data_IF_752498345949
#
_entry.id   IF_752498345949
#
_cell.length_a   1.000
_cell.length_b   1.000
_cell.length_c   1.000
_cell.angle_alpha   90.00
_cell.angle_beta   90.00
_cell.angle_gamma   90.00
#
_symmetry.space_group_name_H-M   'P 1'
#
loop_
_entity.id
_entity.type
_entity.pdbx_description
1 polymer ?
#
# COMPACT_ATOMS: atom_id res chain seq x y z
N UNK A 1 -29.01 -0.60 48.19
CA UNK A 1 -28.22 -1.55 47.74
C UNK A 1 -27.95 -0.85 46.10
N UNK A 2 -27.29 -0.81 45.53
CA UNK A 2 -27.40 -0.67 44.22
C UNK A 2 -26.08 -1.51 43.78
N UNK A 3 -26.73 -2.08 42.53
CA UNK A 3 -25.87 -3.19 41.92
C UNK A 3 -24.62 -2.78 41.23
N UNK A 4 -23.36 -3.86 41.43
CA UNK A 4 -22.18 -3.17 40.63
C UNK A 4 -22.60 -3.60 39.56
N UNK A 5 -22.07 -2.95 38.19
CA UNK A 5 -22.04 -3.53 37.18
C UNK A 5 -20.42 -4.20 36.66
N UNK A 6 -20.63 -5.65 36.53
CA UNK A 6 -19.77 -6.38 36.62
C UNK A 6 -19.12 -6.12 35.24
N UNK A 7 -17.87 -5.39 34.22
CA UNK A 7 -17.34 -5.33 33.38
C UNK A 7 -16.58 -6.84 33.41
N UNK A 8 -17.11 -7.49 31.61
CA UNK A 8 -16.39 -8.99 32.21
C UNK A 8 -15.32 -8.54 30.64
N UNK A 9 -13.96 -8.85 31.28
CA UNK A 9 -13.05 -8.99 30.79
C UNK A 9 -12.81 -9.91 29.41
N UNK A 10 -13.46 -9.56 28.38
CA UNK A 10 -13.48 -10.73 26.85
C UNK A 10 -13.96 -10.00 26.15
N UNK A 11 -14.01 -8.71 25.96
CA UNK A 11 -14.01 -8.62 24.58
C UNK A 11 -14.03 -6.73 23.80
N UNK A 12 -12.46 -6.84 23.85
CA UNK A 12 -12.35 -5.25 24.20
C UNK A 12 -10.99 -6.14 22.26
N UNK A 13 -11.10 -6.62 21.60
CA UNK A 13 -10.05 -7.12 20.74
C UNK A 13 -10.33 -7.04 19.00
N UNK A 14 -11.56 -6.59 18.78
CA UNK A 14 -12.47 -6.87 17.16
C UNK A 14 -12.80 -5.47 17.13
N UNK A 15 -12.01 -4.18 17.78
CA UNK A 15 -12.61 -2.90 16.99
C UNK A 15 -11.23 -2.43 16.45
N UNK A 16 -10.06 -2.53 17.41
CA UNK A 16 -8.97 -2.14 16.62
C UNK A 16 -8.10 -2.68 15.46
N UNK A 17 -8.64 -4.04 15.40
CA UNK A 17 -7.51 -4.72 13.86
C UNK A 17 -8.54 -4.21 12.33
N UNK A 18 -10.04 -3.47 12.74
CA UNK A 18 -10.82 -2.92 11.85
C UNK A 18 -10.56 -1.71 11.70
N UNK A 19 -9.55 -0.79 12.30
CA UNK A 19 -9.28 0.39 11.97
C UNK A 19 -7.97 0.71 11.70
N UNK A 20 -6.89 -0.30 11.93
CA UNK A 20 -5.66 -0.21 11.19
C UNK A 20 -5.48 -0.06 9.81
N UNK A 21 -6.60 -1.53 9.22
CA UNK A 21 -6.69 -2.06 8.06
C UNK A 21 -7.82 -0.69 7.03
N UNK A 22 -7.97 0.44 7.59
CA UNK A 22 -8.53 1.52 7.45
C UNK A 22 -7.66 2.97 6.90
N UNK A 23 -6.30 2.78 7.33
CA UNK A 23 -5.62 3.31 6.34
C UNK A 23 -5.65 4.25 4.60
N UNK A 24 -6.45 4.69 4.05
CA UNK A 24 -6.35 5.06 2.81
C UNK A 24 -5.51 5.60 2.78
N UNK A 25 -4.28 5.63 1.08
CA UNK A 25 -3.36 6.06 1.66
C UNK A 25 -3.39 7.61 1.25
N UNK A 26 -2.50 8.15 1.94
CA UNK A 26 -2.90 9.67 1.51
C UNK A 26 -2.41 10.10 0.42
N UNK A 27 -2.12 9.23 -1.02
CA UNK A 27 -1.88 9.92 -2.03
C UNK A 27 -2.69 8.90 -2.93
N UNK A 28 -4.18 8.51 -2.55
CA UNK A 28 -4.98 8.09 -3.10
C UNK A 28 -5.26 9.44 -3.92
N UNK A 29 -5.42 9.21 -5.83
CA UNK A 29 -6.42 10.11 -6.27
C UNK A 29 -4.77 10.72 -7.17
N UNK A 30 -3.19 10.76 -6.47
CA UNK A 30 -2.66 11.78 -6.74
C UNK A 30 -1.37 10.93 -7.57
N UNK A 31 -1.71 11.54 -8.85
CA UNK A 31 -0.21 11.21 -9.59
C UNK A 31 0.86 11.63 -8.88
N UNK A 32 2.06 10.59 -8.82
CA UNK A 32 3.49 10.84 -7.55
C UNK A 32 4.64 10.09 -8.97
N UNK A 33 5.41 10.87 -8.95
CA UNK A 33 6.65 10.29 -9.49
C UNK A 33 7.32 9.19 -9.25
N UNK A 34 7.53 8.31 -10.17
CA UNK A 34 8.74 6.74 -9.20
C UNK A 34 10.30 7.60 -9.88
N UNK A 35 10.94 7.29 -8.48
CA UNK A 35 12.18 7.02 -8.87
C UNK A 35 13.05 6.36 -9.65
N UNK A 36 14.00 7.27 -10.60
CA UNK A 36 14.46 7.19 -11.86
C UNK A 36 15.64 5.64 -11.60
N UNK A 37 15.51 5.37 -10.35
CA UNK A 37 16.12 3.87 -10.30
C UNK A 37 15.61 3.11 -10.15
N UNK A 38 14.01 2.92 -9.95
CA UNK A 38 12.94 1.98 -10.36
C UNK A 38 13.09 1.07 -11.61
N UNK A 39 13.39 -0.20 -11.79
CA UNK A 39 13.12 -0.63 -12.91
C UNK A 39 11.91 -0.87 -13.66
N UNK A 40 11.81 -0.89 -15.23
CA UNK A 40 10.56 -0.97 -16.05
C UNK A 40 9.48 0.98 -15.73
N UNK A 41 9.41 1.02 -14.58
CA UNK A 41 8.57 2.29 -14.01
C UNK A 41 9.57 3.83 -13.82
N UNK A 42 10.56 3.37 -13.48
CA UNK A 42 11.30 4.85 -13.10
C UNK A 42 11.15 5.91 -13.79
N UNK A 43 10.94 6.99 -13.22
CA UNK A 43 11.15 8.70 -14.07
C UNK A 43 9.44 8.98 -14.41
N UNK A 44 8.12 7.87 -14.56
CA UNK A 44 7.27 8.07 -15.44
C UNK A 44 6.48 8.49 -13.57
N UNK A 45 5.10 9.12 -14.03
CA UNK A 45 3.98 9.31 -13.22
C UNK A 45 3.42 8.12 -12.72
N UNK A 46 2.53 7.70 -11.72
CA UNK A 46 1.67 6.95 -11.42
C UNK A 46 0.73 7.60 -10.53
N UNK A 47 -0.77 7.36 -11.27
CA UNK A 47 -2.03 7.68 -10.76
C UNK A 47 -2.18 6.70 -9.43
N UNK A 48 -1.84 7.20 -8.29
CA UNK A 48 -2.05 6.31 -7.34
C UNK A 48 -3.46 5.70 -7.16
N UNK A 49 -4.42 4.62 -6.73
CA UNK A 49 -5.36 4.11 -6.76
C UNK A 49 -5.27 4.04 -4.73
N UNK A 50 -5.04 3.32 -4.39
CA UNK A 50 -4.81 2.86 -3.11
C UNK A 50 -3.62 2.38 -3.09
N UNK A 51 -3.72 1.85 -1.35
CA UNK A 51 -2.87 0.52 -1.21
C UNK A 51 -3.19 -1.23 -1.75
N UNK A 52 -2.33 -1.61 -1.89
CA UNK A 52 -2.97 -2.97 -2.81
C UNK A 52 -3.93 -3.64 -1.92
N UNK A 53 -3.30 -3.77 -0.33
CA UNK A 53 -4.23 -4.43 0.48
C UNK A 53 -5.68 -3.76 0.72
N UNK A 54 -5.93 -2.85 0.32
CA UNK A 54 -7.43 -2.21 0.11
C UNK A 54 -7.72 -2.83 -1.22
N UNK A 55 -7.40 -2.47 -2.11
CA UNK A 55 -7.81 -2.62 -3.31
C UNK A 55 -8.21 -4.21 -4.02
N UNK A 56 -7.26 -5.32 -3.22
CA UNK A 56 -7.16 -6.90 -3.33
C UNK A 56 -7.99 -7.59 -2.37
N UNK A 57 -7.61 -6.95 -1.38
CA UNK A 57 -8.34 -7.46 0.21
C UNK A 57 -7.27 -8.52 0.66
N UNK A 58 -6.34 -8.49 0.13
CA UNK A 58 -5.16 -9.57 0.25
C UNK A 58 -3.56 -9.10 0.23
N UNK A 59 -2.46 -9.50 0.66
CA UNK A 59 -0.84 -9.76 0.43
C UNK A 59 -1.12 -9.60 -0.89
N UNK A 60 -0.33 -8.58 -1.59
CA UNK A 60 0.91 -9.10 -2.63
C UNK A 60 1.24 -9.85 -3.18
N UNK A 61 1.65 -10.98 -2.19
CA UNK A 61 2.24 -12.42 -2.03
C UNK A 61 1.19 -12.93 -1.72
N UNK A 62 0.14 -13.26 -1.49
CA UNK A 62 -0.97 -13.94 -2.00
C UNK A 62 -1.68 -13.78 -3.16
N UNK A 63 -0.89 -12.83 -3.91
CA UNK A 63 -1.65 -12.29 -5.24
C UNK A 63 -1.91 -13.31 -6.53
N UNK A 64 -2.95 -13.95 -6.58
CA UNK A 64 -2.97 -14.90 -7.82
C UNK A 64 -3.36 -14.56 -8.63
N UNK A 65 -2.51 -15.15 -10.43
CA UNK A 65 -2.66 -14.13 -11.70
C UNK A 65 -3.04 -12.77 -12.01
N UNK A 66 -2.61 -11.87 -10.80
CA UNK A 66 -1.88 -10.73 -11.06
C UNK A 66 -0.94 -10.48 -11.74
N UNK A 67 -0.80 -9.70 -13.01
CA UNK A 67 0.39 -9.61 -14.03
C UNK A 67 1.06 -8.47 -13.05
N UNK A 68 0.54 -7.19 -12.66
CA UNK A 68 0.83 -6.31 -11.59
C UNK A 68 1.74 -7.00 -10.23
N UNK A 69 1.34 -7.92 -9.72
CA UNK A 69 2.02 -8.73 -8.85
C UNK A 69 2.99 -9.26 -8.79
N UNK A 70 2.79 -10.16 -10.11
CA UNK A 70 4.05 -10.65 -10.88
C UNK A 70 5.00 -9.44 -11.28
N UNK A 71 5.01 -8.59 -11.90
CA UNK A 71 5.94 -7.19 -12.05
C UNK A 71 6.46 -7.24 -10.93
N UNK A 72 5.94 -6.94 -9.58
CA UNK A 72 6.78 -6.10 -8.45
C UNK A 72 7.14 -7.52 -7.83
N UNK A 73 6.52 -8.46 -8.03
CA UNK A 73 7.43 -9.59 -7.10
C UNK A 73 9.08 -10.03 -7.76
N UNK A 74 9.32 -9.99 -8.96
CA UNK A 74 10.25 -9.76 -9.95
C UNK A 74 11.37 -8.63 -9.73
N UNK A 75 10.49 -7.54 -9.21
CA UNK A 75 11.42 -6.40 -9.00
C UNK A 75 11.60 -6.49 -7.70
N UNK A 76 10.96 -6.75 -6.65
CA UNK A 76 11.60 -7.47 -5.50
C UNK A 76 12.24 -7.79 -5.08
N UNK A 77 12.33 -9.10 -5.87
CA UNK A 77 13.29 -9.89 -5.55
C UNK A 77 14.42 -9.69 -6.38
N UNK A 78 15.19 -9.38 -7.57
CA UNK A 78 16.04 -8.31 -8.11
C UNK A 78 16.49 -6.99 -7.16
N UNK A 79 15.93 -6.41 -6.31
CA UNK A 79 16.43 -4.67 -6.21
C UNK A 79 16.58 -5.18 -4.72
N UNK A 80 15.88 -6.19 -3.79
CA UNK A 80 16.13 -6.49 -2.56
C UNK A 80 14.93 -5.59 -1.62
N UNK A 81 13.93 -4.90 -2.50
CA UNK A 81 12.93 -4.16 -1.87
C UNK A 81 11.96 -4.80 -0.26
N UNK A 82 11.55 -4.15 0.62
CA UNK A 82 11.10 -5.12 1.11
C UNK A 82 9.96 -5.26 0.96
N UNK A 83 9.37 -6.94 1.61
CA UNK A 83 8.74 -7.05 1.44
C UNK A 83 7.32 -7.36 2.49
N UNK A 84 7.11 -5.39 2.72
CA UNK A 84 5.98 -5.25 3.61
C UNK A 84 4.93 -5.26 2.27
N UNK A 85 3.30 -5.52 3.20
CA UNK A 85 2.28 -4.76 2.62
C UNK A 85 2.51 -3.36 2.24
N UNK A 86 3.09 -2.52 2.69
CA UNK A 86 3.35 -1.03 1.96
C UNK A 86 3.58 -0.69 0.85
N UNK A 87 2.39 -1.43 0.30
CA UNK A 87 2.75 -1.35 -1.37
C UNK A 87 1.10 -0.82 -2.07
N UNK A 88 1.38 0.27 -2.80
CA UNK A 88 0.40 1.13 -3.43
C UNK A 88 0.27 0.43 -4.88
N UNK A 89 -1.32 0.75 -5.27
CA UNK A 89 -1.57 0.06 -6.66
C UNK A 89 -1.71 1.61 -7.14
N UNK A 90 -1.37 1.53 -8.68
CA UNK A 90 -1.72 2.72 -9.52
C UNK A 90 -1.81 2.14 -10.66
N UNK A 91 -1.74 3.06 -11.61
CA UNK A 91 -1.67 3.37 -13.37
C UNK A 91 -0.76 4.36 -14.21
N UNK A 92 -0.32 3.62 -14.53
CA UNK A 92 0.83 4.60 -15.82
C UNK A 92 -0.05 4.27 -17.15
N UNK A 93 -0.96 5.36 -17.60
CA UNK A 93 -1.47 5.48 -18.56
C UNK A 93 -2.65 4.32 -18.27
N UNK A 94 -3.20 3.23 -19.07
CA UNK A 94 -3.83 1.87 -19.26
C UNK A 94 -3.68 1.03 -18.26
N UNK A 95 -1.93 0.65 -17.95
CA UNK A 95 -1.52 -0.23 -17.21
C UNK A 95 -1.69 -0.02 -16.09
N UNK A 96 -1.67 -1.21 -14.94
CA UNK A 96 -1.53 -1.23 -13.61
C UNK A 96 -0.42 -1.99 -13.43
N UNK A 97 0.29 -0.96 -12.57
CA UNK A 97 1.56 -1.58 -11.60
C UNK A 97 1.19 -1.58 -10.10
N UNK A 98 2.26 -2.26 -9.28
CA UNK A 98 2.05 -2.10 -7.94
C UNK A 98 3.27 -1.40 -7.95
N UNK A 99 3.86 -0.51 -6.52
CA UNK A 99 5.07 0.11 -6.22
C UNK A 99 4.87 0.44 -4.76
N UNK A 100 6.39 0.28 -4.18
CA UNK A 100 6.16 0.72 -2.80
C UNK A 100 6.50 1.78 -2.25
N UNK A 101 5.71 2.03 -1.00
CA UNK A 101 5.86 3.38 -0.40
C UNK A 101 7.16 4.17 -0.87
N UNK A 102 8.26 3.26 -0.40
CA UNK A 102 9.91 3.64 -0.61
C UNK A 102 10.35 4.02 -1.96
N UNK A 103 9.91 3.63 -2.82
CA UNK A 103 9.65 4.03 -4.55
C UNK A 103 9.25 5.10 -4.97
N UNK A 104 8.68 5.76 -4.33
CA UNK A 104 8.23 6.88 -4.70
C UNK A 104 8.78 7.90 -4.32
N UNK A 105 9.16 8.94 -5.52
CA UNK A 105 9.69 9.80 -5.57
C UNK A 105 9.53 11.40 -4.40
N UNK A 106 9.45 11.52 -3.03
CA UNK A 106 9.20 12.24 -2.28
C UNK A 106 8.53 13.61 -2.82
N UNK A 107 7.68 13.94 -3.04
CA UNK A 107 7.65 15.33 -3.70
C UNK A 107 7.79 16.39 -2.56
N UNK A 108 8.56 16.36 -1.70
CA UNK A 108 9.07 17.26 -0.29
C UNK A 108 10.55 18.42 -1.29
N UNK A 109 10.06 18.26 -2.45
CA UNK A 109 10.79 19.52 -3.46
C UNK A 109 9.99 20.81 -3.29
N UNK A 110 9.63 21.19 -2.05
CA UNK A 110 8.81 22.72 -2.14
C UNK A 110 9.58 23.29 -0.80
N UNK A 111 10.65 23.67 -1.30
CA UNK A 111 11.21 25.31 -1.19
C UNK A 111 11.99 24.93 0.22
N UNK A 112 13.24 25.40 0.07
CA UNK A 112 14.39 26.60 0.57
C UNK A 112 14.46 25.89 2.30
#
# INVERSE_FOLDING_TARGET
>A
MPGQARFLPGVRTNINLKLENMKKSELVGLAVRIKTDIMEIGGNEILIEDYWMNVAGKSWMDCDNNPACLQYAMRAGLTGLPTDNNVLYGKIGWLGFLVHVNEIEDLTTNNQ
#
